data_IF_301210767782
#
_entry.id   IF_301210767782
#
_cell.length_a   1.000
_cell.length_b   1.000
_cell.length_c   1.000
_cell.angle_alpha   90.00
_cell.angle_beta   90.00
_cell.angle_gamma   90.00
#
_symmetry.space_group_name_H-M   'P 1'
#
loop_
_entity.id
_entity.type
_entity.pdbx_description
1 polymer ?
#
# COMPACT_ATOMS: atom_id res chain seq x y z
N UNK A 1 -3.73 2.08 -23.79
CA UNK A 1 -3.88 0.65 -23.25
C UNK A 1 -3.47 -0.05 -22.24
N UNK A 2 -1.89 0.37 -21.33
CA UNK A 2 -2.55 -0.10 -20.55
C UNK A 2 -3.48 0.64 -19.35
N UNK A 3 -3.65 1.80 -19.45
CA UNK A 3 -4.74 2.03 -18.62
C UNK A 3 -6.17 1.18 -18.67
N UNK A 4 -6.56 0.61 -19.82
CA UNK A 4 -7.86 -0.26 -20.05
C UNK A 4 -7.88 -1.89 -19.61
N UNK A 5 -6.49 -1.73 -19.70
CA UNK A 5 -6.39 -3.26 -18.98
C UNK A 5 -5.03 -3.44 -18.04
N UNK A 6 -5.24 -2.82 -17.05
CA UNK A 6 -4.28 -2.74 -16.12
C UNK A 6 -3.55 -4.05 -15.15
N UNK A 7 -4.65 -4.92 -15.07
CA UNK A 7 -4.17 -5.98 -14.71
C UNK A 7 -3.77 -7.33 -15.73
N UNK A 8 -4.06 -7.29 -17.61
CA UNK A 8 -3.68 -7.73 -18.44
C UNK A 8 -2.30 -7.55 -18.11
N UNK A 9 -2.05 -6.01 -18.49
CA UNK A 9 -0.68 -5.21 -18.60
C UNK A 9 0.66 -6.00 -17.03
N UNK A 10 -0.28 -5.82 -16.21
CA UNK A 10 0.76 -6.72 -14.70
C UNK A 10 0.91 -8.08 -14.97
N UNK A 11 0.41 -8.95 -15.69
CA UNK A 11 0.55 -10.31 -15.60
C UNK A 11 1.64 -10.18 -17.20
N UNK A 12 1.75 -9.32 -17.98
CA UNK A 12 2.54 -9.41 -18.63
C UNK A 12 4.08 -9.27 -18.28
N UNK A 13 3.55 -8.02 -17.87
CA UNK A 13 5.35 -7.34 -17.23
C UNK A 13 6.12 -8.37 -16.11
N UNK A 14 5.12 -8.87 -15.26
CA UNK A 14 5.62 -9.82 -13.82
C UNK A 14 6.01 -10.99 -14.64
N UNK A 15 5.71 -11.44 -15.97
CA UNK A 15 6.04 -12.86 -16.57
C UNK A 15 7.56 -12.35 -17.53
N UNK A 16 7.40 -11.11 -17.65
CA UNK A 16 9.11 -10.50 -18.62
C UNK A 16 9.86 -10.31 -16.90
N UNK A 17 9.86 -9.51 -15.91
CA UNK A 17 10.60 -9.29 -15.23
C UNK A 17 10.88 -10.87 -14.29
N UNK A 18 9.93 -11.78 -14.20
CA UNK A 18 10.49 -13.41 -14.10
C UNK A 18 11.56 -13.74 -15.13
N UNK A 19 11.10 -13.66 -16.23
CA UNK A 19 12.23 -14.12 -17.15
C UNK A 19 13.76 -14.19 -17.05
N UNK A 20 13.36 -12.79 -17.13
CA UNK A 20 15.07 -11.27 -16.84
C UNK A 20 15.48 -12.43 -15.56
N UNK A 21 14.93 -12.20 -14.33
CA UNK A 21 15.19 -12.68 -12.79
C UNK A 21 16.00 -14.34 -12.64
N UNK A 22 15.28 -15.04 -13.88
CA UNK A 22 15.61 -16.49 -14.11
C UNK A 22 16.82 -16.15 -14.90
N UNK A 23 16.95 -15.36 -16.14
CA UNK A 23 18.27 -15.32 -16.92
C UNK A 23 19.41 -14.74 -16.05
N UNK A 24 19.29 -13.78 -15.28
CA UNK A 24 20.39 -13.12 -14.61
C UNK A 24 20.93 -14.17 -13.17
N UNK A 25 19.68 -15.22 -12.55
CA UNK A 25 19.93 -16.07 -11.29
C UNK A 25 20.04 -15.17 -10.57
N UNK A 26 18.73 -14.11 -10.32
CA UNK A 26 18.95 -12.92 -9.16
C UNK A 26 17.21 -13.02 -9.09
N UNK A 27 17.05 -12.42 -8.22
CA UNK A 27 15.38 -12.07 -7.45
C UNK A 27 15.36 -10.67 -8.07
N UNK A 28 13.69 -10.74 -8.13
CA UNK A 28 13.44 -9.61 -9.16
C UNK A 28 13.55 -8.22 -8.92
N UNK A 29 13.45 -8.03 -7.12
CA UNK A 29 13.86 -7.18 -6.51
C UNK A 29 15.35 -6.12 -7.30
N UNK A 30 16.46 -6.85 -7.70
CA UNK A 30 17.52 -6.35 -8.23
C UNK A 30 16.89 -6.26 -9.83
N UNK A 31 16.75 -7.01 -10.33
CA UNK A 31 16.21 -6.78 -11.62
C UNK A 31 15.76 -5.22 -12.08
N UNK A 32 14.69 -4.97 -11.13
CA UNK A 32 14.05 -3.91 -10.86
C UNK A 32 14.58 -2.98 -10.31
N UNK A 33 16.09 -3.27 -9.61
CA UNK A 33 16.87 -2.13 -8.64
C UNK A 33 15.95 -1.42 -7.61
N UNK A 34 15.07 -2.07 -7.38
CA UNK A 34 14.36 -1.94 -5.92
C UNK A 34 15.36 -2.33 -4.47
N UNK A 35 15.18 -1.47 -3.45
CA UNK A 35 16.17 -1.36 -2.32
C UNK A 35 15.69 -2.75 -1.79
N UNK A 36 16.23 -3.47 -0.69
CA UNK A 36 15.61 -4.76 -0.07
C UNK A 36 14.50 -4.38 0.88
N UNK A 37 13.60 -5.01 0.86
CA UNK A 37 12.66 -4.96 1.74
C UNK A 37 13.12 -4.71 3.51
N UNK A 38 13.07 -4.30 4.55
CA UNK A 38 13.60 -3.96 5.35
C UNK A 38 12.42 -3.60 6.30
N UNK A 39 12.56 -4.54 7.73
CA UNK A 39 11.70 -3.97 8.91
C UNK A 39 10.67 -5.47 9.17
N UNK A 40 9.52 -5.04 10.07
CA UNK A 40 8.33 -6.20 10.10
C UNK A 40 7.86 -5.88 9.28
N UNK A 41 6.91 -6.90 9.02
CA UNK A 41 5.87 -7.42 7.98
C UNK A 41 4.66 -8.18 8.61
N UNK A 42 3.83 -7.71 8.80
CA UNK A 42 2.62 -7.74 9.58
C UNK A 42 1.40 -8.53 8.38
N UNK A 43 1.01 -9.41 8.46
CA UNK A 43 -0.28 -9.80 8.27
C UNK A 43 -1.35 -9.75 8.21
N UNK A 44 -2.54 -9.24 7.75
CA UNK A 44 -3.75 -8.98 8.19
C UNK A 44 -4.77 -10.30 8.04
N UNK A 45 -5.76 -10.65 8.79
CA UNK A 45 -6.42 -11.60 8.47
C UNK A 45 -7.68 -10.58 7.99
N UNK A 46 -8.00 -11.27 6.37
CA UNK A 46 -9.01 -10.55 6.15
C UNK A 46 -10.68 -10.97 6.13
N UNK A 47 -11.96 -10.81 7.08
CA UNK A 47 -12.86 -11.40 7.52
C UNK A 47 -14.16 -11.07 6.73
N UNK A 48 -14.84 -12.07 5.75
CA UNK A 48 -15.77 -11.33 4.67
C UNK A 48 -16.38 -11.14 5.15
N UNK A 49 -18.20 -9.96 4.78
CA UNK A 49 -19.02 -9.88 5.33
C UNK A 49 -20.05 -11.30 5.33
N UNK A 50 -19.99 -12.13 5.96
CA UNK A 50 -20.61 -13.95 6.71
C UNK A 50 -21.48 -13.34 7.02
N UNK A 51 -22.69 -14.63 6.94
CA UNK A 51 -23.40 -14.67 8.41
C UNK A 51 -22.53 -15.09 9.61
N UNK A 52 -23.22 -14.56 11.29
CA UNK A 52 -22.45 -14.60 12.50
C UNK A 52 -21.50 -15.52 12.60
N UNK A 53 -22.49 -16.74 12.33
CA UNK A 53 -21.42 -17.87 12.90
C UNK A 53 -20.03 -18.36 11.69
N UNK A 54 -20.18 -18.03 10.90
CA UNK A 54 -19.00 -17.98 9.67
C UNK A 54 -17.91 -17.24 9.78
N UNK A 55 -18.74 -15.67 10.54
CA UNK A 55 -17.62 -14.59 11.05
C UNK A 55 -16.96 -14.76 12.26
N UNK A 56 -17.65 -15.90 13.26
CA UNK A 56 -17.15 -16.26 14.18
C UNK A 56 -16.36 -17.38 14.39
N UNK A 57 -16.74 -17.85 13.46
CA UNK A 57 -15.71 -19.08 13.11
C UNK A 57 -14.06 -18.89 12.49
N UNK A 58 -14.90 -18.01 10.96
CA UNK A 58 -13.39 -17.23 10.81
C UNK A 58 -12.46 -16.70 11.59
N UNK A 59 -12.68 -15.92 12.51
CA UNK A 59 -12.22 -14.86 13.48
C UNK A 59 -10.95 -15.74 14.38
N UNK A 60 -12.12 -17.09 14.80
CA UNK A 60 -11.65 -18.30 15.77
C UNK A 60 -10.32 -18.82 15.02
N UNK A 61 -10.27 -19.04 13.74
CA UNK A 61 -9.45 -19.85 13.23
C UNK A 61 -7.83 -19.14 12.77
N UNK A 62 -8.67 -17.69 12.49
CA UNK A 62 -7.35 -16.48 12.29
C UNK A 62 -6.47 -16.50 14.14
N UNK A 63 -7.61 -16.41 14.84
CA UNK A 63 -6.52 -16.28 16.18
C UNK A 63 -5.78 -17.78 16.84
N UNK A 64 -6.35 -19.00 16.29
CA UNK A 64 -5.49 -19.85 16.40
C UNK A 64 -4.47 -19.82 15.70
N UNK A 65 -4.01 -19.26 14.61
CA UNK A 65 -2.95 -18.56 13.80
C UNK A 65 -2.20 -17.95 13.72
N UNK A 66 -2.54 -17.20 15.49
CA UNK A 66 -1.83 -15.91 15.82
C UNK A 66 -2.09 -14.52 15.01
N UNK A 67 -3.17 -14.09 14.16
CA UNK A 67 -3.43 -13.32 13.48
C UNK A 67 -4.10 -12.01 14.84
N UNK A 68 -3.32 -10.95 14.86
CA UNK A 68 -3.54 -9.88 15.71
C UNK A 68 -4.21 -8.90 15.01
N UNK A 69 -4.35 -8.32 13.53
CA UNK A 69 -4.62 -7.47 12.81
C UNK A 69 -5.77 -8.22 11.70
N UNK A 70 -6.92 -7.68 12.01
CA UNK A 70 -7.86 -7.83 10.74
C UNK A 70 -8.61 -6.88 10.02
N UNK A 71 -8.99 -6.89 8.96
CA UNK A 71 -9.74 -6.78 7.81
C UNK A 71 -11.17 -6.76 8.03
N UNK A 72 -12.28 -6.09 8.11
CA UNK A 72 -13.08 -6.42 8.29
C UNK A 72 -14.19 -6.07 7.21
N UNK A 73 -14.88 -6.51 6.20
CA UNK A 73 -16.18 -6.08 5.68
C UNK A 73 -17.24 -5.33 6.05
N UNK A 74 -17.31 -4.32 5.68
CA UNK A 74 -18.76 -3.57 5.93
C UNK A 74 -20.14 -3.83 5.25
N UNK A 75 -20.90 -3.79 5.59
CA UNK A 75 -22.38 -4.02 4.80
C UNK A 75 -23.42 -3.27 4.93
N UNK A 76 -22.87 -2.00 5.35
CA UNK A 76 -24.30 -0.23 5.78
C UNK A 76 -25.03 -1.20 6.88
N UNK A 77 -25.34 -1.86 7.33
CA UNK A 77 -26.26 -2.72 8.22
C UNK A 77 -25.77 -2.59 9.57
N UNK A 78 -26.34 -1.41 10.54
CA UNK A 78 -25.08 -1.21 11.49
C UNK A 78 -25.54 -2.19 12.99
N UNK A 79 -26.84 -3.18 12.32
CA UNK A 79 -26.83 -4.72 13.26
C UNK A 79 -25.48 -5.08 13.18
N UNK A 80 -25.72 -5.21 11.73
CA UNK A 80 -24.33 -6.55 11.26
C UNK A 80 -23.28 -5.89 11.83
N UNK A 81 -23.20 -4.40 11.58
CA UNK A 81 -21.85 -4.28 11.91
C UNK A 81 -21.31 -4.29 13.56
N UNK A 82 -22.24 -4.22 14.36
CA UNK A 82 -21.81 -4.27 16.13
C UNK A 82 -22.20 -5.59 16.26
N UNK A 83 -22.36 -6.45 15.56
CA UNK A 83 -22.57 -8.33 15.92
C UNK A 83 -20.97 -8.49 15.78
N UNK A 84 -20.38 -7.82 14.52
CA UNK A 84 -18.73 -8.06 13.99
C UNK A 84 -18.15 -7.91 15.08
N UNK A 85 -18.14 -6.40 15.80
CA UNK A 85 -17.58 -5.95 16.20
C UNK A 85 -17.30 -6.78 18.45
N UNK A 86 -18.99 -7.19 18.78
CA UNK A 86 -18.77 -7.40 19.69
C UNK A 86 -18.36 -8.85 19.59
N UNK A 87 -18.58 -9.94 18.43
CA UNK A 87 -17.73 -11.03 18.71
C UNK A 87 -16.25 -10.30 18.53
N UNK A 88 -15.84 -9.54 18.21
CA UNK A 88 -14.06 -9.36 18.47
C UNK A 88 -14.03 -8.67 20.19
N UNK A 89 -14.79 -7.99 20.64
CA UNK A 89 -14.78 -7.90 21.78
C UNK A 89 -15.13 -8.81 22.53
N UNK A 90 -15.51 -10.08 22.35
CA UNK A 90 -15.82 -11.09 23.06
C UNK A 90 -14.46 -12.00 23.55
N UNK A 91 -13.18 -11.55 22.41
CA UNK A 91 -12.16 -11.99 23.04
C UNK A 91 -11.15 -11.29 23.99
N UNK A 92 -10.09 -12.40 25.04
CA UNK A 92 -9.77 -12.26 25.77
C UNK A 92 -8.67 -10.94 25.72
N UNK A 93 -7.99 -10.61 24.31
CA UNK A 93 -7.02 -9.48 23.97
C UNK A 93 -7.79 -8.90 22.94
N UNK A 94 -8.64 -8.75 23.08
CA UNK A 94 -9.73 -7.36 22.31
C UNK A 94 -8.89 -5.79 22.20
N UNK A 95 -7.88 -5.60 23.04
CA UNK A 95 -7.53 -4.35 23.22
C UNK A 95 -6.32 -4.42 22.21
N UNK A 96 -5.83 -5.40 22.28
CA UNK A 96 -4.17 -5.47 21.40
C UNK A 96 -4.31 -5.55 20.01
N UNK A 97 -6.15 -6.28 19.65
CA UNK A 97 -6.21 -5.96 18.22
C UNK A 97 -6.49 -4.89 17.04
N UNK A 98 -5.62 -5.37 16.20
CA UNK A 98 -5.80 -3.99 15.09
C UNK A 98 -6.81 -4.12 13.97
N UNK A 99 -8.14 -3.22 14.05
CA UNK A 99 -8.83 -3.46 13.28
C UNK A 99 -9.24 -2.40 12.19
N UNK A 100 -8.95 -2.55 11.12
CA UNK A 100 -9.44 -1.82 9.64
C UNK A 100 -10.80 -2.45 9.36
N UNK A 101 -11.60 -1.54 8.58
CA UNK A 101 -13.01 -1.46 8.26
C UNK A 101 -12.45 -1.32 6.37
N UNK A 102 -13.72 -1.98 5.86
CA UNK A 102 -13.47 -2.01 4.32
C UNK A 102 -15.08 -1.52 4.38
N UNK A 103 -15.43 -0.40 3.18
CA UNK A 103 -16.52 -0.09 3.50
C UNK A 103 -16.78 -0.40 1.60
N UNK A 104 -15.36 -0.09 0.84
CA UNK A 104 -16.00 -0.86 -0.51
C UNK A 104 -16.52 0.30 -1.52
N UNK A 105 -16.53 1.45 -0.98
CA UNK A 105 -17.39 3.11 -1.40
C UNK A 105 -19.12 3.27 -1.62
N UNK A 106 -19.15 2.02 0.19
CA UNK A 106 -20.34 2.27 0.56
C UNK A 106 -21.25 3.25 0.65
N UNK A 107 -20.93 4.39 1.52
CA UNK A 107 -21.76 5.94 1.75
C UNK A 107 -21.40 6.77 0.69
N UNK A 108 -22.57 7.36 0.16
CA UNK A 108 -22.52 8.45 -1.15
C UNK A 108 -21.97 9.94 -0.37
N UNK A 109 -22.36 10.06 0.70
CA UNK A 109 -21.58 11.16 1.22
C UNK A 109 -21.05 10.48 2.73
N UNK A 110 -20.51 11.78 3.31
CA UNK A 110 -19.26 11.99 4.84
C UNK A 110 -20.58 11.19 5.61
N UNK A 111 -21.18 12.37 6.15
CA UNK A 111 -22.39 12.53 7.29
C UNK A 111 -22.85 10.79 7.62
N UNK A 112 -23.42 10.45 6.69
CA UNK A 112 -24.07 9.37 6.46
C UNK A 112 -22.73 7.90 6.81
N UNK A 113 -21.51 8.09 6.64
CA UNK A 113 -20.49 7.01 6.45
C UNK A 113 -19.88 7.36 8.16
N UNK A 114 -19.97 8.84 8.53
CA UNK A 114 -19.53 9.17 10.08
C UNK A 114 -20.36 8.37 10.88
N UNK A 115 -21.57 8.89 10.76
CA UNK A 115 -22.89 8.50 11.70
C UNK A 115 -22.37 6.59 11.64
N UNK A 116 -22.32 6.25 10.79
CA UNK A 116 -22.47 4.62 10.64
C UNK A 116 -21.32 4.45 11.70
N UNK A 117 -19.87 4.92 11.28
CA UNK A 117 -18.95 4.76 11.98
C UNK A 117 -19.05 4.57 13.66
N UNK A 118 -19.68 6.16 13.70
CA UNK A 118 -19.42 6.48 15.45
C UNK A 118 -19.89 5.30 15.76
N UNK A 119 -21.16 4.52 15.36
CA UNK A 119 -22.35 3.65 16.08
C UNK A 119 -21.62 2.42 16.06
N UNK A 120 -20.50 2.30 15.47
CA UNK A 120 -19.47 1.08 15.91
C UNK A 120 -19.02 0.87 17.23
N UNK A 121 -19.00 1.99 17.79
CA UNK A 121 -18.47 2.34 19.16
C UNK A 121 -16.86 1.48 19.00
N UNK A 122 -16.26 1.90 18.06
CA UNK A 122 -14.97 1.23 17.98
C UNK A 122 -13.82 2.39 17.19
N UNK A 123 -12.31 2.57 17.80
CA UNK A 123 -11.49 2.98 17.07
C UNK A 123 -10.86 1.67 15.91
N UNK A 124 -10.89 2.33 14.71
CA UNK A 124 -10.07 1.71 13.37
C UNK A 124 -8.86 2.08 12.87
N UNK A 125 -7.79 1.26 13.26
CA UNK A 125 -6.34 1.91 12.42
C UNK A 125 -6.58 2.42 11.16
N UNK A 126 -7.62 1.57 10.32
CA UNK A 126 -7.69 2.80 8.92
C UNK A 126 -9.24 2.12 8.86
N UNK A 127 -9.58 3.04 8.12
CA UNK A 127 -10.65 2.72 6.92
C UNK A 127 -10.59 3.01 5.46
N UNK A 128 -10.80 1.68 4.88
CA UNK A 128 -11.25 1.68 3.56
C UNK A 128 -12.31 1.83 2.72
N UNK A 129 -11.56 3.08 1.83
CA UNK A 129 -12.58 3.37 0.60
C UNK A 129 -14.37 3.70 0.92
N UNK A 130 -14.12 4.52 2.13
CA UNK A 130 -16.07 4.55 3.08
C UNK A 130 -16.88 5.37 1.73
N UNK A 131 -16.33 6.33 1.03
CA UNK A 131 -17.20 6.65 -0.27
C UNK A 131 -16.69 6.76 -2.08
N UNK A 132 -17.40 7.20 -2.28
CA UNK A 132 -16.61 7.03 -4.15
C UNK A 132 -15.59 7.28 -4.28
N UNK A 133 -15.25 6.25 -5.24
CA UNK A 133 -13.42 6.38 -5.78
C UNK A 133 -13.56 8.61 -6.02
N UNK A 134 -12.02 8.72 -5.22
CA UNK A 134 -11.89 10.43 -5.41
C UNK A 134 -12.73 11.60 -4.63
N UNK A 135 -13.86 10.72 -4.02
CA UNK A 135 -14.51 11.97 -2.75
C UNK A 135 -13.55 12.13 -2.07
N UNK A 136 -12.13 13.09 -2.00
CA UNK A 136 -10.89 12.78 -0.90
C UNK A 136 -11.51 13.86 -0.06
N UNK A 137 -11.96 15.19 -0.15
CA UNK A 137 -12.77 15.95 0.59
C UNK A 137 -13.68 15.37 1.64
N UNK A 138 -14.67 14.62 0.99
CA UNK A 138 -15.29 13.81 1.86
C UNK A 138 -14.73 12.55 2.57
N UNK A 139 -13.99 12.03 2.13
CA UNK A 139 -13.37 11.04 3.27
C UNK A 139 -12.22 11.82 4.11
N UNK A 140 -11.46 13.27 4.02
CA UNK A 140 -11.27 14.14 5.08
C UNK A 140 -12.16 14.59 6.39
N UNK A 141 -13.15 14.66 5.35
CA UNK A 141 -14.25 14.69 7.05
C UNK A 141 -14.60 13.28 7.34
N UNK A 142 -14.56 12.06 6.83
CA UNK A 142 -14.85 11.05 7.82
C UNK A 142 -13.13 10.62 8.68
N UNK A 143 -12.18 11.18 8.27
CA UNK A 143 -11.26 11.03 8.79
C UNK A 143 -10.69 11.10 9.93
N UNK A 144 -11.46 13.22 10.02
CA UNK A 144 -11.11 14.07 11.12
C UNK A 144 -12.51 13.68 11.88
N UNK A 145 -13.22 13.29 12.03
CA UNK A 145 -14.33 12.51 13.15
C UNK A 145 -14.36 11.58 13.70
N UNK A 146 -13.49 10.61 12.92
CA UNK A 146 -13.14 8.92 13.32
C UNK A 146 -11.93 9.27 14.07
N UNK A 147 -10.83 10.00 13.55
CA UNK A 147 -9.58 9.97 14.45
C UNK A 147 -8.76 8.78 13.40
N UNK A 148 -9.72 8.20 12.64
CA UNK A 148 -8.90 7.16 11.95
C UNK A 148 -7.68 7.50 10.61
N UNK A 149 -7.09 6.81 10.10
CA UNK A 149 -6.58 7.20 8.62
C UNK A 149 -7.76 6.64 7.60
N UNK A 150 -7.65 7.01 6.24
CA UNK A 150 -8.42 6.36 5.10
C UNK A 150 -7.35 5.57 4.54
N UNK A 151 -7.84 4.52 3.92
CA UNK A 151 -6.77 3.53 3.34
C UNK A 151 -7.65 3.74 1.77
N UNK A 152 -7.07 4.09 0.54
CA UNK A 152 -7.05 4.94 -0.21
C UNK A 152 -6.80 3.53 -1.07
N UNK A 153 -7.69 2.65 -2.37
CA UNK A 153 -7.55 1.71 -2.77
C UNK A 153 -7.63 1.72 -4.37
N UNK A 154 -9.21 2.51 -4.71
CA UNK A 154 -10.25 2.74 -5.98
C UNK A 154 -9.77 4.45 -6.35
N UNK A 155 -9.36 4.95 -5.27
CA UNK A 155 -8.81 6.48 -5.22
C UNK A 155 -7.51 6.77 -5.81
N UNK A 156 -6.59 5.87 -5.64
CA UNK A 156 -5.06 6.08 -5.57
C UNK A 156 -4.46 4.87 -6.56
N UNK A 157 -4.63 4.36 -7.84
CA UNK A 157 -4.52 3.82 -8.59
C UNK A 157 -3.01 4.53 -9.30
N UNK A 158 -2.52 5.07 -9.40
CA UNK A 158 -1.65 6.03 -9.87
C UNK A 158 -0.16 6.80 -9.02
N UNK A 159 0.46 7.34 -9.50
CA UNK A 159 1.57 7.65 -8.79
C UNK A 159 1.68 9.70 -8.83
N UNK A 160 0.78 10.30 -9.97
CA UNK A 160 0.43 11.76 -10.26
C UNK A 160 -0.82 11.56 -9.08
N UNK A 161 -1.44 11.00 -8.83
CA UNK A 161 -2.81 11.07 -8.00
C UNK A 161 -2.11 11.43 -6.61
N UNK A 162 -1.37 10.79 -6.34
CA UNK A 162 -0.48 11.71 -5.21
C UNK A 162 -0.04 12.77 -4.37
N UNK A 163 0.30 13.86 -5.58
CA UNK A 163 -0.44 15.27 -5.04
C UNK A 163 -0.99 15.75 -4.91
N UNK A 164 -2.33 14.95 -4.71
CA UNK A 164 -3.21 15.60 -4.61
C UNK A 164 -3.42 15.48 -2.58
N UNK A 165 -2.57 14.40 -2.28
CA UNK A 165 -2.52 14.26 -1.29
C UNK A 165 -1.56 14.68 -0.04
N UNK A 166 -0.72 15.38 -0.51
CA UNK A 166 0.56 16.12 0.21
C UNK A 166 0.30 17.02 1.12
N UNK A 167 -1.05 17.59 0.91
CA UNK A 167 -1.30 18.67 2.05
C UNK A 167 -1.90 18.04 3.90
N UNK A 168 -2.12 16.53 3.91
CA UNK A 168 -2.23 15.68 4.89
C UNK A 168 -1.78 14.37 5.16
N UNK A 169 -0.62 14.09 4.35
CA UNK A 169 -0.32 12.81 4.45
C UNK A 169 -0.58 11.74 5.78
N UNK A 170 -0.43 12.23 6.70
CA UNK A 170 -1.26 11.24 7.99
C UNK A 170 -2.62 10.35 8.16
N UNK A 171 -3.14 11.29 7.06
CA UNK A 171 -4.74 11.28 7.28
C UNK A 171 -4.50 9.60 6.24
N UNK A 172 -3.93 9.62 5.17
CA UNK A 172 -3.57 9.06 4.34
C UNK A 172 -3.06 7.26 4.11
N UNK A 173 -3.84 6.54 3.81
CA UNK A 173 -2.75 4.98 3.87
C UNK A 173 -3.01 4.59 2.18
N UNK A 174 -1.96 4.45 1.82
CA UNK A 174 -2.36 4.05 -0.20
C UNK A 174 -2.37 2.57 -0.18
N UNK A 175 -3.65 1.63 -0.41
CA UNK A 175 -3.33 0.44 -0.56
C UNK A 175 -2.88 -0.02 -1.94
N UNK A 176 -1.65 0.01 -2.13
CA UNK A 176 -0.51 -0.56 -3.87
C UNK A 176 -1.01 -1.93 -3.92
N UNK A 177 -1.56 -1.74 -5.19
CA UNK A 177 -2.29 -3.49 -5.95
C UNK A 177 -1.38 -3.19 -7.04
N UNK A 178 -0.16 -4.22 -7.55
CA UNK A 178 0.12 -3.62 -8.79
C UNK A 178 -0.59 -4.43 -9.38
N UNK A 179 -1.68 -5.05 -9.70
CA UNK A 179 -2.43 -5.39 -10.91
C UNK A 179 -3.51 -4.28 -11.35
N UNK A 180 -3.87 -3.59 -10.39
CA UNK A 180 -4.73 -2.05 -10.62
C UNK A 180 -3.98 -1.13 -11.12
N UNK A 181 -2.50 -0.76 -10.48
CA UNK A 181 -1.98 -0.28 -11.07
C UNK A 181 -1.12 -0.55 -12.86
N UNK A 182 -1.33 -1.28 -13.39
CA UNK A 182 -0.39 -2.08 -14.70
C UNK A 182 1.23 -2.16 -14.25
N UNK A 183 1.55 -3.19 -13.45
CA UNK A 183 2.44 -3.54 -12.91
C UNK A 183 3.37 -3.05 -12.30
N UNK A 184 4.40 -2.96 -11.67
CA UNK A 184 5.24 -2.72 -10.44
C UNK A 184 6.64 -1.79 -11.29
N UNK A 185 7.01 -1.67 -12.49
CA UNK A 185 7.51 -0.50 -13.26
C UNK A 185 6.88 0.42 -13.92
N UNK A 186 5.87 -0.06 -14.33
CA UNK A 186 4.79 0.83 -15.53
C UNK A 186 4.46 2.35 -14.70
N UNK A 187 4.07 2.45 -13.56
CA UNK A 187 3.47 3.31 -13.04
C UNK A 187 4.34 4.12 -11.99
N UNK A 188 4.96 3.42 -11.26
CA UNK A 188 5.98 3.98 -9.57
C UNK A 188 7.19 4.66 -10.34
N UNK A 189 7.70 4.52 -11.59
CA UNK A 189 8.68 5.43 -11.92
C UNK A 189 8.68 6.65 -12.42
N UNK A 190 7.59 7.29 -12.63
CA UNK A 190 7.30 8.81 -13.09
C UNK A 190 7.70 9.69 -11.90
N UNK A 191 7.70 9.48 -10.58
CA UNK A 191 7.74 10.19 -9.56
C UNK A 191 9.45 10.11 -9.10
N UNK A 192 10.08 9.88 -9.66
CA UNK A 192 11.42 9.75 -9.50
C UNK A 192 11.51 11.12 -9.76
N UNK A 193 12.08 12.61 -8.78
CA UNK A 193 12.79 13.28 -9.23
C UNK A 193 13.77 13.29 -9.88
N UNK A 194 14.04 14.19 -11.05
CA UNK A 194 15.32 14.60 -12.00
C UNK A 194 15.92 13.92 -10.87
N UNK A 195 17.08 13.59 -11.41
CA UNK A 195 18.55 13.61 -10.63
C UNK A 195 18.88 14.63 -10.73
N UNK A 196 19.09 15.37 -9.44
CA UNK A 196 19.65 16.79 -9.39
C UNK A 196 21.48 16.45 -9.74
N UNK A 197 21.18 17.62 -10.81
CA UNK A 197 22.85 17.49 -11.44
C UNK A 197 23.93 17.07 -10.53
N UNK A 198 25.03 16.61 -10.22
CA UNK A 198 26.01 16.74 -9.67
C UNK A 198 26.34 18.08 -9.27
N UNK A 199 26.00 19.03 -8.40
CA UNK A 199 26.65 20.07 -8.35
C UNK A 199 28.37 19.73 -8.89
N UNK A 200 29.04 20.44 -9.94
CA UNK A 200 30.20 20.62 -10.16
C UNK A 200 30.37 21.27 -9.81
N UNK A 201 31.19 21.38 -8.48
CA UNK A 201 31.80 22.30 -7.27
C UNK A 201 33.28 22.47 -8.21
N UNK A 202 32.94 23.79 -8.67
CA UNK A 202 34.17 24.57 -9.44
C UNK A 202 35.47 24.53 -8.74
N UNK A 203 36.38 23.47 -8.55
CA UNK A 203 37.82 23.48 -8.42
C UNK A 203 38.48 24.18 -9.25
N UNK A 204 38.74 25.27 -8.95
CA UNK A 204 40.17 26.63 -9.52
C UNK A 204 40.72 25.40 -9.41
N UNK A 205 41.57 25.75 -10.73
CA UNK A 205 43.04 24.86 -11.11
C UNK A 205 44.14 25.04 -10.13
N UNK A 206 44.96 24.62 -9.71
CA UNK A 206 46.21 23.93 -9.27
C UNK A 206 46.77 23.07 -10.31
N UNK A 207 48.04 23.28 -11.00
CA UNK A 207 48.71 22.66 -12.04
C UNK A 207 49.53 21.61 -11.59
N UNK A 208 49.79 20.15 -11.84
CA UNK A 208 51.31 19.67 -12.30
C UNK A 208 50.83 18.92 -12.80
N UNK A 209 51.86 18.66 -14.22
CA UNK A 209 52.09 17.91 -14.66
C UNK A 209 52.53 16.36 -14.34
N UNK A 210 52.31 15.66 -14.71
CA UNK A 210 53.33 14.22 -14.79
C UNK A 210 52.56 13.01 -15.88
N UNK A 211 53.45 12.85 -16.84
CA UNK A 211 53.14 11.71 -18.00
C UNK A 211 53.47 10.66 -17.34
N UNK A 212 52.64 9.08 -17.31
CA UNK A 212 53.25 7.91 -17.57
C UNK A 212 52.48 7.14 -18.56
N UNK A 213 53.59 6.56 -19.27
CA UNK A 213 53.62 5.32 -20.53
C UNK A 213 52.86 4.06 -20.03
N UNK A 214 52.32 4.26 -20.67
CA UNK A 214 51.69 2.64 -21.01
C UNK A 214 52.84 1.66 -20.87
N UNK A 215 52.74 0.87 -20.15
CA UNK A 215 53.98 -0.84 -20.46
C UNK A 215 53.18 -1.95 -20.30
N UNK A 216 53.41 -2.21 -21.59
CA UNK A 216 52.86 -3.63 -21.96
C UNK A 216 54.03 -4.66 -21.69
N UNK A 217 53.81 -5.62 -21.04
CA UNK A 217 54.41 -6.49 -20.24
C UNK A 217 53.91 -7.78 -21.04
N UNK A 218 55.38 -8.33 -22.00
CA UNK A 218 54.97 -9.99 -22.91
C UNK A 218 56.54 -9.89 -22.04
N UNK A 219 56.52 -11.21 -21.46
CA UNK A 219 58.15 -11.83 -20.48
C UNK A 219 58.53 -13.09 -21.62
N UNK A 220 60.09 -12.70 -21.52
CA UNK A 220 60.37 -13.78 -22.39
C UNK A 220 61.52 -14.97 -21.56
N UNK A 221 60.85 -15.93 -22.06
CA UNK A 221 62.04 -17.28 -22.20
C UNK A 221 61.45 -18.76 -22.61
#
# INVERSE_FOLDING_TARGET
>A
MIDANPAAWCAVELAVLELFARCEDSPVERVVGAPPATGEFRYSAVVGDGGPDMFRATVARYREMGFVEFKLKLSGDPVRGRDKIDTLRDLEDFESLRIRVDANNLWDDAETAVRHLAGLDMSFVGIEEPLPANALEGMRIVSEHTGSPIILDESVLRADQMAALAGDPERWIINVRVSKMGGCCARWRSSRPPARPASTSSRRKGRSALTCSKRTSRSPR
#
